data_IF_709314259548
#
_entry.id   IF_709314259548
#
_cell.length_a   1.000
_cell.length_b   1.000
_cell.length_c   1.000
_cell.angle_alpha   90.00
_cell.angle_beta   90.00
_cell.angle_gamma   90.00
#
_symmetry.space_group_name_H-M   'P 1'
#
loop_
_entity.id
_entity.type
_entity.pdbx_description
1 polymer ?
#
# COMPACT_ATOMS: atom_id res chain seq x y z
N UNK A 1 2.99 17.05 15.79
CA UNK A 1 1.93 16.25 15.02
C UNK A 1 1.82 16.74 13.42
N UNK A 2 1.32 17.89 13.90
CA UNK A 2 0.32 18.75 12.33
C UNK A 2 1.54 18.66 11.49
N UNK A 3 2.74 18.89 11.29
CA UNK A 3 4.01 18.75 10.34
C UNK A 3 4.19 17.39 10.04
N UNK A 4 3.87 16.22 10.41
CA UNK A 4 3.83 14.89 9.95
C UNK A 4 2.97 14.67 9.25
N UNK A 5 1.53 15.08 9.39
CA UNK A 5 0.51 14.85 9.00
C UNK A 5 0.37 15.43 7.40
N UNK A 6 0.91 16.75 7.23
CA UNK A 6 1.34 17.88 6.36
C UNK A 6 2.09 16.71 5.18
N UNK A 7 3.11 16.58 5.59
CA UNK A 7 4.16 15.78 5.05
C UNK A 7 3.27 14.46 4.16
N UNK A 8 2.74 13.68 5.18
CA UNK A 8 2.02 12.59 4.51
C UNK A 8 1.36 13.08 3.24
N UNK A 9 0.23 14.25 3.73
CA UNK A 9 -0.92 14.49 2.48
C UNK A 9 -0.05 14.63 1.40
N UNK A 10 0.99 15.80 2.20
CA UNK A 10 1.90 16.05 0.68
C UNK A 10 2.09 14.88 -0.31
N UNK A 11 3.28 14.12 0.26
CA UNK A 11 3.42 12.89 -0.11
C UNK A 11 2.79 12.04 -1.18
N UNK A 12 1.46 11.70 -0.67
CA UNK A 12 0.09 11.68 -1.44
C UNK A 12 -0.26 12.17 -2.35
N UNK A 13 -0.54 13.40 -2.72
CA UNK A 13 -0.43 14.20 -3.37
C UNK A 13 0.59 13.82 -4.61
N UNK A 14 1.66 14.01 -4.41
CA UNK A 14 3.11 13.80 -5.20
C UNK A 14 2.53 12.60 -5.93
N UNK A 15 2.48 11.38 -4.86
CA UNK A 15 2.46 10.04 -5.29
C UNK A 15 0.93 9.79 -6.14
N UNK A 16 0.01 10.62 -6.20
CA UNK A 16 -0.82 10.41 -6.84
C UNK A 16 -0.78 11.30 -8.25
N UNK A 17 -0.10 11.99 -8.28
CA UNK A 17 0.12 12.81 -9.76
C UNK A 17 0.92 11.91 -10.62
N UNK A 18 2.36 11.34 -9.59
CA UNK A 18 3.21 10.50 -10.35
C UNK A 18 2.67 9.40 -10.72
N UNK A 19 1.79 8.48 -10.50
CA UNK A 19 1.04 7.27 -10.62
C UNK A 19 0.36 7.82 -11.94
N UNK A 20 -0.56 8.10 -11.47
CA UNK A 20 -1.43 8.61 -12.85
C UNK A 20 -0.76 9.32 -14.09
N UNK A 21 0.19 10.41 -13.66
CA UNK A 21 0.94 10.48 -14.86
C UNK A 21 1.66 9.55 -15.91
N UNK A 22 2.26 9.10 -14.94
CA UNK A 22 2.92 7.16 -15.47
C UNK A 22 1.94 6.72 -16.05
N UNK A 23 0.72 6.06 -15.57
CA UNK A 23 -0.16 5.68 -16.43
C UNK A 23 -0.90 6.26 -17.85
N UNK A 24 -0.98 7.07 -17.32
CA UNK A 24 -1.62 7.72 -18.57
C UNK A 24 -0.85 8.48 -19.82
N UNK A 25 0.36 8.85 -19.46
CA UNK A 25 1.25 9.96 -19.65
C UNK A 25 0.95 11.48 -20.56
N UNK A 26 -0.61 11.40 -19.50
CA UNK A 26 -1.09 12.77 -19.89
C UNK A 26 -0.77 13.55 -18.63
N UNK A 27 -0.86 15.05 -18.76
CA UNK A 27 -0.41 15.74 -17.60
C UNK A 27 -1.69 15.65 -17.25
N UNK A 28 -2.82 16.36 -17.95
CA UNK A 28 -4.15 16.45 -17.74
C UNK A 28 -4.94 15.83 -16.81
N UNK A 29 -4.94 14.69 -16.93
CA UNK A 29 -5.54 13.42 -16.20
C UNK A 29 -4.64 13.34 -14.99
N UNK A 30 -3.93 13.56 -14.35
CA UNK A 30 -2.81 13.50 -13.47
C UNK A 30 -3.31 15.07 -12.31
N UNK A 31 -3.60 15.70 -12.74
CA UNK A 31 -3.55 17.20 -12.36
C UNK A 31 -5.84 16.51 -11.39
N UNK A 32 -6.44 16.61 -13.17
CA UNK A 32 -7.86 16.37 -12.90
C UNK A 32 -7.79 15.22 -11.27
N UNK A 33 -6.87 14.04 -12.05
CA UNK A 33 -7.07 13.21 -10.40
C UNK A 33 -6.78 13.98 -9.28
N UNK A 34 -5.64 14.42 -9.06
CA UNK A 34 -5.19 15.15 -8.04
C UNK A 34 -6.06 16.15 -7.65
N UNK A 35 -6.56 17.23 -8.40
CA UNK A 35 -7.83 17.70 -7.51
C UNK A 35 -8.64 16.73 -6.94
N UNK A 36 -9.49 15.86 -7.88
CA UNK A 36 -11.08 15.19 -7.29
C UNK A 36 -10.10 14.73 -5.77
N UNK A 37 -9.05 13.66 -5.80
CA UNK A 37 -8.44 13.72 -4.35
C UNK A 37 -8.63 14.72 -3.35
N UNK A 38 -8.05 15.87 -3.34
CA UNK A 38 -8.09 16.80 -2.85
C UNK A 38 -9.49 17.29 -2.41
N UNK A 39 -10.04 17.27 -3.21
CA UNK A 39 -11.52 18.07 -3.03
C UNK A 39 -12.39 16.76 -1.74
N UNK A 40 -12.12 15.36 -2.36
CA UNK A 40 -12.45 14.19 -1.22
C UNK A 40 -12.30 14.32 0.22
N UNK A 41 -10.97 14.89 0.18
CA UNK A 41 -10.46 14.52 1.80
C UNK A 41 -11.68 15.24 2.48
N UNK A 42 -11.67 16.14 2.53
CA UNK A 42 -12.79 16.67 3.40
C UNK A 42 -14.37 16.06 3.98
N UNK A 43 -14.43 15.09 2.89
CA UNK A 43 -15.71 14.15 2.94
C UNK A 43 -15.38 12.78 3.63
N UNK A 44 -14.55 12.19 3.53
CA UNK A 44 -14.12 10.67 3.56
C UNK A 44 -13.47 10.76 4.89
N UNK A 45 -12.96 11.58 5.37
CA UNK A 45 -11.70 11.35 6.68
C UNK A 45 -11.58 12.81 7.14
N UNK A 46 -11.44 13.95 6.66
CA UNK A 46 -11.04 14.97 6.79
C UNK A 46 -8.93 14.73 6.99
N UNK A 47 -8.91 15.92 7.92
CA UNK A 47 -7.22 15.87 7.55
C UNK A 47 -6.49 15.54 8.72
N UNK A 48 -7.46 14.73 9.69
CA UNK A 48 -6.47 13.96 10.43
C UNK A 48 -5.72 12.84 10.29
N UNK A 49 -4.84 13.10 11.45
CA UNK A 49 -4.00 11.34 11.35
C UNK A 49 -4.88 10.16 12.15
N UNK A 50 -5.79 9.95 11.24
CA UNK A 50 -6.35 8.21 11.64
C UNK A 50 -4.94 7.20 10.48
N UNK A 51 -5.70 5.95 11.22
CA UNK A 51 -4.93 4.85 10.77
C UNK A 51 -5.28 5.07 9.07
N UNK A 52 -6.31 5.05 8.63
CA UNK A 52 -6.43 5.17 7.35
C UNK A 52 -6.08 6.18 6.24
N UNK A 53 -6.03 7.64 6.34
CA UNK A 53 -4.77 8.26 6.26
C UNK A 53 -3.47 8.50 5.66
N UNK A 54 -2.81 7.35 6.98
CA UNK A 54 -1.57 6.91 6.87
C UNK A 54 -1.53 5.55 6.25
N UNK A 55 -2.27 5.10 5.94
CA UNK A 55 -2.54 3.82 4.92
C UNK A 55 -2.09 3.72 3.46
N UNK A 56 -2.59 5.36 3.42
CA UNK A 56 -2.80 5.76 1.92
C UNK A 56 -1.28 5.70 1.53
N UNK A 57 -0.41 6.37 2.05
CA UNK A 57 1.07 6.85 1.67
C UNK A 57 1.71 5.36 1.42
N UNK A 58 1.98 4.58 1.85
CA UNK A 58 2.21 3.32 1.68
C UNK A 58 1.73 2.05 0.95
N UNK A 59 0.26 2.52 0.85
CA UNK A 59 -0.59 1.64 -0.70
C UNK A 59 -0.15 2.60 -2.01
N UNK A 60 -0.01 3.93 -1.88
CA UNK A 60 0.42 5.01 -3.10
C UNK A 60 1.74 4.24 -3.47
N UNK A 61 2.55 4.41 -2.69
CA UNK A 61 4.25 4.30 -2.28
C UNK A 61 4.58 2.44 -3.13
N UNK A 62 4.15 1.44 -2.40
CA UNK A 62 3.90 0.44 -3.29
C UNK A 62 3.31 0.36 -4.91
N UNK A 63 2.70 0.77 -5.38
CA UNK A 63 1.60 1.13 -6.34
C UNK A 63 3.18 1.61 -7.09
N UNK A 64 3.16 3.19 -6.43
CA UNK A 64 4.38 3.69 -7.35
C UNK A 64 5.55 2.62 -7.79
N UNK A 65 5.82 1.92 -6.89
CA UNK A 65 6.98 0.95 -6.73
C UNK A 65 6.87 -0.25 -8.19
N UNK A 66 5.43 -0.83 -8.10
CA UNK A 66 4.97 -1.72 -8.85
C UNK A 66 4.87 -1.19 -10.30
N UNK A 67 4.34 0.18 -10.63
CA UNK A 67 4.25 0.74 -11.91
C UNK A 67 5.55 0.92 -12.36
N UNK A 68 6.86 1.19 -11.52
CA UNK A 68 8.01 0.99 -11.70
C UNK A 68 9.01 0.01 -11.75
N UNK A 69 8.26 -1.50 -11.81
CA UNK A 69 9.20 -2.25 -12.08
C UNK A 69 9.84 -2.97 -10.53
N UNK A 70 9.73 -2.26 -9.86
CA UNK A 70 10.70 -2.42 -8.46
C UNK A 70 9.90 -3.57 -7.45
N UNK A 71 9.69 -4.45 -8.01
CA UNK A 71 8.43 -5.98 -7.78
C UNK A 71 8.69 -5.82 -6.11
N UNK A 72 10.27 -6.46 -5.19
CA UNK A 72 10.28 -6.78 -4.51
C UNK A 72 9.82 -5.44 -3.32
N UNK A 73 10.43 -4.49 -3.92
CA UNK A 73 10.12 -2.82 -2.94
C UNK A 73 8.86 -2.99 -2.72
N UNK A 74 8.19 -2.83 -4.10
CA UNK A 74 6.50 -2.91 -3.94
C UNK A 74 6.12 -3.71 -2.98
N UNK A 75 6.91 -5.22 -3.06
CA UNK A 75 5.90 -6.14 -1.96
C UNK A 75 5.88 -5.75 -0.64
N UNK A 76 7.25 -5.55 -0.30
CA UNK A 76 7.95 -5.19 0.90
C UNK A 76 7.17 -3.58 1.72
N UNK A 77 6.44 -2.87 0.89
CA UNK A 77 5.62 -1.53 0.87
C UNK A 77 4.38 -2.03 1.27
N UNK A 78 4.21 -2.92 0.72
CA UNK A 78 2.70 -2.96 0.52
C UNK A 78 2.32 -4.19 2.13
N UNK A 79 3.53 -5.05 2.10
CA UNK A 79 3.64 -5.57 3.10
C UNK A 79 3.15 -4.98 4.67
N UNK A 80 4.10 -3.90 4.95
CA UNK A 80 4.11 -2.88 6.08
C UNK A 80 2.74 -2.52 6.11
N UNK A 81 2.22 -2.13 5.06
CA UNK A 81 0.74 -1.61 5.16
C UNK A 81 -0.39 -2.59 5.56
N UNK A 82 -0.32 -3.90 4.93
CA UNK A 82 -0.92 -4.99 5.88
C UNK A 82 -0.90 -5.41 6.93
N UNK A 83 0.49 -5.42 7.49
CA UNK A 83 0.81 -5.21 9.00
C UNK A 83 0.06 -3.84 9.91
N UNK A 84 -0.03 -2.75 9.27
CA UNK A 84 0.09 -1.83 10.15
C UNK A 84 -1.78 -1.73 9.89
N UNK A 85 -2.43 -2.62 8.94
CA UNK A 85 -3.80 -2.53 8.88
C UNK A 85 -3.93 -3.55 7.77
N UNK A 86 -5.20 -5.01 8.50
CA UNK A 86 -5.14 -6.20 7.56
C UNK A 86 -6.11 -5.95 6.63
N UNK A 87 -7.09 -4.69 6.25
CA UNK A 87 -7.80 -4.48 4.99
C UNK A 87 -6.96 -3.64 3.90
N UNK A 88 -5.57 -3.62 4.15
CA UNK A 88 -4.55 -3.36 2.81
C UNK A 88 -3.66 -4.89 2.79
N UNK A 89 -4.14 -5.93 3.12
CA UNK A 89 -3.96 -6.91 2.15
C UNK A 89 -4.49 -6.94 1.03
N UNK A 90 -5.89 -6.74 1.18
CA UNK A 90 -6.54 -6.59 -0.36
C UNK A 90 -5.40 -6.05 -1.53
N UNK A 91 -4.84 -5.29 -1.11
CA UNK A 91 -3.68 -4.63 -2.73
C UNK A 91 -2.86 -5.37 -2.82
N UNK A 92 -2.55 -6.20 -1.94
CA UNK A 92 -1.55 -7.26 -2.11
C UNK A 92 -1.82 -8.50 -3.32
N UNK A 93 -3.18 -8.83 -2.89
CA UNK A 93 -4.06 -9.45 -3.78
C UNK A 93 -4.28 -8.94 -5.00
N UNK A 94 -5.04 -7.82 -5.27
CA UNK A 94 -5.47 -7.25 -6.51
C UNK A 94 -3.80 -7.25 -7.22
N UNK A 95 -3.11 -6.63 -6.92
CA UNK A 95 -1.76 -6.29 -7.18
C UNK A 95 -1.04 -7.94 -8.18
N UNK A 96 -1.12 -8.59 -6.90
CA UNK A 96 -0.64 -9.75 -7.57
C UNK A 96 -1.55 -10.66 -8.92
N UNK A 97 -2.91 -10.71 -8.72
CA UNK A 97 -3.84 -10.68 -9.38
C UNK A 97 -3.32 -9.97 -11.05
N UNK A 98 -3.61 -8.47 -10.67
CA UNK A 98 -2.94 -7.59 -12.06
C UNK A 98 -1.56 -8.26 -12.31
N UNK A 99 -0.51 -8.70 -11.44
CA UNK A 99 0.48 -9.15 -12.48
C UNK A 99 0.45 -10.81 -13.20
N UNK A 100 -0.33 -11.33 -12.54
CA UNK A 100 -0.77 -12.16 -13.38
C UNK A 100 -1.82 -12.56 -14.45
N UNK A 101 -2.55 -11.92 -14.83
CA UNK A 101 -3.95 -11.36 -15.36
C UNK A 101 -3.35 -11.12 -16.77
N UNK A 102 -2.96 -9.29 -16.46
CA UNK A 102 -2.49 -8.55 -17.70
C UNK A 102 -1.12 -8.65 -18.22
N UNK A 103 -0.12 -8.97 -17.38
CA UNK A 103 1.59 -8.86 -17.35
C UNK A 103 2.05 -10.71 -17.94
N UNK A 104 1.35 -11.87 -17.25
CA UNK A 104 1.36 -13.53 -17.52
C UNK A 104 2.99 -13.31 -16.84
N UNK A 105 3.26 -12.39 -15.94
CA UNK A 105 4.62 -12.52 -15.43
C UNK A 105 4.61 -12.80 -14.17
N UNK A 106 4.93 -14.19 -13.74
CA UNK A 106 4.92 -14.97 -12.41
C UNK A 106 5.96 -14.91 -12.00
N UNK A 107 6.97 -14.63 -12.41
CA UNK A 107 8.67 -14.34 -12.09
C UNK A 107 8.16 -13.22 -10.63
N UNK A 108 7.96 -12.10 -11.80
CA UNK A 108 7.51 -10.63 -10.80
C UNK A 108 6.65 -10.62 -9.94
N UNK A 109 5.35 -11.49 -9.69
CA UNK A 109 4.48 -11.96 -8.98
C UNK A 109 5.17 -12.57 -7.51
N UNK A 110 6.47 -13.24 -7.83
CA UNK A 110 6.98 -14.44 -6.99
C UNK A 110 7.73 -12.97 -5.98
N UNK A 111 8.69 -12.50 -6.78
CA UNK A 111 9.42 -11.28 -6.55
C UNK A 111 8.66 -10.25 -5.48
N UNK A 112 7.55 -9.76 -6.06
CA UNK A 112 6.54 -9.18 -5.37
C UNK A 112 6.14 -10.02 -4.05
N UNK A 113 5.62 -10.88 -4.35
CA UNK A 113 5.41 -11.78 -2.64
C UNK A 113 6.43 -12.00 -1.59
N UNK A 114 7.34 -11.91 -2.34
CA UNK A 114 8.77 -12.41 -1.23
C UNK A 114 8.96 -11.01 -0.69
N UNK A 115 8.78 -10.13 -0.73
CA UNK A 115 8.08 -8.65 0.58
C UNK A 115 7.37 -9.21 1.35
N UNK A 116 5.86 -9.15 0.90
CA UNK A 116 5.44 -9.73 2.83
C UNK A 116 5.47 -10.70 3.18
N UNK A 117 5.74 -11.91 2.34
CA UNK A 117 6.46 -13.18 2.94
C UNK A 117 7.17 -12.59 4.17
N UNK A 118 8.05 -12.36 3.61
CA UNK A 118 9.50 -12.29 4.42
C UNK A 118 8.94 -11.28 6.06
N UNK A 119 8.08 -10.44 5.75
CA UNK A 119 7.66 -9.37 6.82
C UNK A 119 6.54 -10.35 7.73
N UNK A 120 5.80 -10.77 6.97
CA UNK A 120 4.83 -11.88 7.47
C UNK A 120 5.99 -13.09 8.39
N UNK A 121 6.86 -13.87 7.95
CA UNK A 121 7.70 -14.89 8.72
C UNK A 121 8.01 -13.87 10.10
N UNK A 122 8.86 -12.87 9.64
CA UNK A 122 9.55 -12.04 11.03
C UNK A 122 8.44 -11.82 12.09
N UNK A 123 7.30 -11.59 11.99
CA UNK A 123 5.94 -11.41 12.72
C UNK A 123 5.65 -12.70 13.15
N UNK A 124 5.28 -13.84 12.14
CA UNK A 124 5.54 -15.43 12.75
C UNK A 124 6.59 -15.46 13.59
N UNK A 125 7.42 -15.93 13.24
CA UNK A 125 8.54 -16.40 14.41
C UNK A 125 8.25 -15.63 15.81
N UNK A 126 7.98 -13.96 15.73
CA UNK A 126 8.02 -13.52 16.95
C UNK A 126 6.81 -13.59 18.08
N UNK A 127 5.46 -14.04 17.35
CA UNK A 127 4.43 -14.58 17.89
C UNK A 127 4.88 -16.02 18.00
N UNK A 128 5.06 -16.88 17.52
CA UNK A 128 5.28 -18.07 18.04
C UNK A 128 6.23 -17.80 19.11
N UNK A 129 7.66 -17.12 19.49
CA UNK A 129 7.88 -17.18 20.24
C UNK A 129 7.99 -16.66 21.68
N UNK A 130 6.58 -15.77 21.74
CA UNK A 130 5.88 -14.60 22.97
C UNK A 130 4.49 -15.94 23.19
N UNK A 131 4.33 -16.93 22.36
CA UNK A 131 3.13 -17.87 22.61
C UNK A 131 1.96 -17.32 22.48
N UNK A 132 1.88 -16.07 21.56
CA UNK A 132 0.34 -15.39 21.24
C UNK A 132 -0.01 -15.78 19.81
N UNK A 133 0.69 -16.97 19.44
CA UNK A 133 0.42 -16.89 17.94
C UNK A 133 -1.41 -17.47 17.47
N UNK A 134 -2.04 -18.09 18.40
CA UNK A 134 -3.21 -18.40 18.38
C UNK A 134 -3.93 -17.18 18.61
N UNK A 135 -3.58 -16.72 19.61
CA UNK A 135 -4.59 -15.33 19.91
C UNK A 135 -4.71 -14.04 18.58
N UNK A 136 -3.22 -14.08 18.21
CA UNK A 136 -3.41 -13.58 17.06
C UNK A 136 -4.00 -13.95 15.68
N UNK A 137 -4.28 -15.23 15.63
CA UNK A 137 -4.93 -15.29 14.75
C UNK A 137 -6.42 -15.36 14.81
N UNK A 138 -7.14 -16.04 16.16
CA UNK A 138 -8.39 -16.19 16.54
C UNK A 138 -8.70 -14.42 16.56
N UNK A 139 -8.53 -13.80 16.38
CA UNK A 139 -8.27 -12.40 16.78
C UNK A 139 -8.13 -11.80 15.27
N UNK A 140 -7.61 -11.66 14.23
CA UNK A 140 -7.97 -11.93 12.92
C UNK A 140 -8.47 -12.53 12.12
N UNK A 141 -8.73 -13.55 12.16
CA UNK A 141 -10.11 -14.41 11.56
C UNK A 141 -11.20 -14.61 11.82
N UNK A 142 -11.54 -14.25 13.54
CA UNK A 142 -12.86 -14.39 14.29
C UNK A 142 -13.55 -12.78 14.24
#
# INVERSE_FOLDING_TARGET
MQAFAWILFLTNDILIFLIVRKITKNRLFAYLSLMFYVSTQPFLEGNMLWFDNVLVTPILMGTYLLINKRMFWSGVIFGLAALTKQTAGLFIVISSLWLVISKRNFKNVVYFLTGPVMLGLVLGVRLISEGQFMDFINWTLI
#
